data_IF_436712592642
#
_entry.id   IF_436712592642
#
_cell.length_a   1.000
_cell.length_b   1.000
_cell.length_c   1.000
_cell.angle_alpha   90.00
_cell.angle_beta   90.00
_cell.angle_gamma   90.00
#
_symmetry.space_group_name_H-M   'P 1'
#
loop_
_entity.id
_entity.type
_entity.pdbx_description
1 polymer ?
#
# COMPACT_ATOMS: atom_id res chain seq x y z
N UNK A 1 0.39 10.49 -31.52
CA UNK A 1 -0.16 11.24 -30.19
C UNK A 1 0.77 11.90 -29.03
N UNK A 2 0.49 13.00 -29.47
CA UNK A 2 1.81 13.58 -28.94
C UNK A 2 0.73 14.22 -27.82
N UNK A 3 0.95 13.95 -26.07
CA UNK A 3 0.58 14.32 -25.30
C UNK A 3 0.63 16.10 -25.02
N UNK A 4 0.28 16.62 -24.92
CA UNK A 4 0.16 18.73 -24.51
C UNK A 4 0.07 18.62 -23.01
N UNK A 5 0.95 19.37 -22.60
CA UNK A 5 0.71 19.65 -21.50
C UNK A 5 0.04 20.49 -20.95
N UNK A 6 -1.01 20.35 -20.08
CA UNK A 6 -2.44 20.50 -19.70
C UNK A 6 -3.95 19.68 -20.26
N UNK A 7 -3.38 18.44 -21.21
CA UNK A 7 -4.58 17.66 -20.98
C UNK A 7 -5.55 16.90 -19.85
N UNK A 8 -6.65 16.95 -19.89
CA UNK A 8 -7.03 16.17 -18.74
C UNK A 8 -6.57 15.25 -18.30
N UNK A 9 -5.82 14.28 -19.12
CA UNK A 9 -5.28 12.84 -18.75
C UNK A 9 -4.09 13.24 -18.43
N UNK A 10 -3.11 14.62 -18.87
CA UNK A 10 -1.62 15.13 -18.19
C UNK A 10 -2.20 15.22 -16.69
N UNK A 11 -3.20 16.30 -16.52
CA UNK A 11 -3.58 16.79 -15.12
C UNK A 11 -4.23 15.40 -14.21
N UNK A 12 -4.34 14.52 -14.77
CA UNK A 12 -4.80 13.60 -13.84
C UNK A 12 -3.52 12.30 -13.67
N UNK A 13 -2.50 12.30 -14.24
CA UNK A 13 -1.11 11.22 -14.34
C UNK A 13 -0.53 12.12 -13.35
N UNK A 14 0.06 13.76 -12.54
CA UNK A 14 0.23 14.78 -12.21
C UNK A 14 -0.81 14.38 -11.24
N UNK A 15 -1.89 14.68 -10.82
CA UNK A 15 -2.65 14.28 -9.11
C UNK A 15 -2.28 12.81 -8.46
N UNK A 16 -2.27 11.88 -9.32
CA UNK A 16 -2.12 10.00 -9.18
C UNK A 16 -0.37 10.37 -8.52
N UNK A 17 0.66 11.23 -9.22
CA UNK A 17 1.82 10.96 -8.89
C UNK A 17 1.85 12.16 -7.64
N UNK A 18 1.18 13.27 -7.54
CA UNK A 18 1.39 13.92 -6.06
C UNK A 18 0.86 13.17 -5.12
N UNK A 19 -0.17 12.39 -5.41
CA UNK A 19 -0.74 11.99 -4.17
C UNK A 19 0.55 10.34 -3.92
N UNK A 20 0.55 10.02 -4.79
CA UNK A 20 1.74 8.77 -4.85
C UNK A 20 2.50 9.47 -3.72
N UNK A 21 3.40 10.10 -4.09
CA UNK A 21 4.54 11.40 -3.14
C UNK A 21 4.13 11.77 -1.72
N UNK A 22 2.98 12.19 -1.95
CA UNK A 22 2.34 12.40 -0.48
C UNK A 22 1.78 11.14 0.53
N UNK A 23 1.87 9.76 -0.28
CA UNK A 23 1.41 8.59 0.35
C UNK A 23 3.33 8.01 1.06
N UNK A 24 4.36 8.50 0.08
CA UNK A 24 5.33 8.06 0.64
C UNK A 24 6.38 8.54 1.25
N UNK A 25 5.86 10.45 1.66
CA UNK A 25 6.46 11.64 1.81
C UNK A 25 6.94 11.70 3.07
N UNK A 26 6.29 10.08 4.68
CA UNK A 26 6.72 10.04 5.46
C UNK A 26 7.87 8.97 5.71
N UNK A 27 8.75 9.66 6.83
CA UNK A 27 9.73 8.16 6.73
C UNK A 27 9.08 7.04 7.33
N UNK A 28 9.57 5.89 6.66
CA UNK A 28 9.35 4.26 7.48
C UNK A 28 9.26 4.52 8.94
N UNK A 29 8.76 3.63 9.71
CA UNK A 29 9.01 3.41 11.28
C UNK A 29 9.57 2.59 11.26
N UNK A 30 10.33 2.09 12.48
CA UNK A 30 10.53 0.46 12.63
C UNK A 30 9.66 0.39 13.72
N UNK A 31 9.45 -1.23 13.32
CA UNK A 31 8.60 -1.99 14.20
C UNK A 31 9.21 -2.85 15.34
N UNK A 32 8.53 -2.76 16.41
CA UNK A 32 8.82 -3.21 17.99
C UNK A 32 9.40 -4.65 17.75
N UNK A 33 8.15 -5.41 17.04
CA UNK A 33 8.44 -6.93 16.52
C UNK A 33 8.46 -7.40 15.27
N UNK A 34 9.28 -7.86 14.74
CA UNK A 34 8.66 -8.71 13.38
C UNK A 34 8.49 -9.99 14.04
N UNK A 35 7.47 -10.97 12.89
CA UNK A 35 7.39 -12.61 13.11
C UNK A 35 6.76 -13.25 11.82
N UNK A 36 7.18 -14.15 11.47
CA UNK A 36 6.41 -14.53 10.63
C UNK A 36 5.25 -15.57 10.93
N UNK A 37 4.33 -15.51 9.67
CA UNK A 37 2.93 -16.46 9.89
C UNK A 37 3.01 -17.33 9.04
N UNK A 38 3.61 -17.59 7.51
CA UNK A 38 4.09 -19.06 7.21
C UNK A 38 5.43 -18.81 6.61
N UNK A 39 5.56 -19.54 5.96
CA UNK A 39 6.89 -19.98 4.93
C UNK A 39 7.35 -19.35 3.87
N UNK A 40 6.83 -18.64 3.45
CA UNK A 40 7.09 -17.41 2.31
C UNK A 40 7.41 -16.42 2.74
N UNK A 41 8.45 -15.37 2.17
CA UNK A 41 9.41 -14.69 2.66
C UNK A 41 8.57 -13.31 2.89
N UNK A 42 7.72 -13.06 2.68
CA UNK A 42 6.05 -11.89 2.38
C UNK A 42 5.54 -12.07 3.76
N UNK A 43 5.47 -13.78 4.08
CA UNK A 43 4.35 -14.03 5.27
C UNK A 43 4.90 -13.37 6.30
N UNK A 44 5.26 -12.34 6.83
CA UNK A 44 5.28 -11.67 8.01
C UNK A 44 4.42 -10.48 9.18
N UNK A 45 4.18 -10.39 9.71
CA UNK A 45 3.87 -9.31 10.51
C UNK A 45 4.55 -8.62 11.64
N UNK A 46 4.93 -6.98 11.05
CA UNK A 46 5.15 -6.12 12.05
C UNK A 46 4.31 -5.60 13.39
N UNK A 47 4.47 -5.36 14.43
CA UNK A 47 4.39 -5.29 15.71
C UNK A 47 4.39 -4.19 16.32
N UNK A 48 3.37 -3.22 16.39
CA UNK A 48 4.27 -1.58 17.30
C UNK A 48 3.26 -2.01 18.40
N UNK A 49 3.87 -1.71 19.33
CA UNK A 49 3.05 -1.71 20.76
C UNK A 49 2.50 -0.67 21.46
N UNK A 50 1.44 -0.27 21.96
CA UNK A 50 0.83 1.01 22.33
C UNK A 50 1.83 1.73 23.30
N UNK A 51 1.82 3.03 22.95
CA UNK A 51 3.17 4.05 23.45
C UNK A 51 2.61 4.44 25.04
N UNK A 52 1.14 4.34 25.36
CA UNK A 52 0.77 4.74 26.41
C UNK A 52 1.19 3.85 27.59
N UNK A 53 1.91 2.68 27.51
CA UNK A 53 1.96 1.60 28.49
C UNK A 53 0.80 0.91 28.75
N UNK A 54 -0.33 0.95 28.52
CA UNK A 54 -1.72 0.56 28.53
C UNK A 54 -1.77 -1.39 28.56
N UNK A 55 -1.79 -2.34 29.26
CA UNK A 55 -2.52 -3.84 29.22
C UNK A 55 -3.69 -3.67 28.51
N UNK A 56 -3.89 -4.89 27.67
CA UNK A 56 -4.76 -5.02 27.18
C UNK A 56 -5.48 -4.33 25.92
N UNK A 57 -5.20 -3.26 25.02
CA UNK A 57 -5.39 -2.64 24.12
C UNK A 57 -6.13 -3.33 23.02
N UNK A 58 -6.95 -2.69 22.33
CA UNK A 58 -7.45 -2.89 21.45
C UNK A 58 -6.65 -3.40 19.89
N UNK A 59 -6.16 -4.45 19.77
CA UNK A 59 -5.70 -4.88 18.33
C UNK A 59 -6.03 -4.55 17.14
N UNK A 60 -5.58 -2.99 16.24
CA UNK A 60 -5.35 -2.80 14.59
C UNK A 60 -4.94 -3.62 13.69
N UNK A 61 -5.15 -4.47 12.66
CA UNK A 61 -5.22 -5.61 11.77
C UNK A 61 -5.15 -4.43 10.76
N UNK A 62 -3.63 -4.11 10.24
CA UNK A 62 -3.63 -2.92 8.48
C UNK A 62 -2.85 -3.98 8.02
N UNK A 63 -3.58 -4.00 6.66
CA UNK A 63 -3.05 -4.34 5.23
C UNK A 63 -2.67 -3.27 4.44
N UNK A 64 -1.87 -3.24 4.11
CA UNK A 64 -1.58 -1.77 2.33
C UNK A 64 -1.76 -2.56 1.64
N UNK A 65 -2.22 -1.51 0.71
CA UNK A 65 -2.43 -0.98 -0.34
C UNK A 65 -1.38 -1.61 -1.45
N UNK A 66 -1.52 -1.07 -2.66
CA UNK A 66 -0.39 -0.78 -3.85
C UNK A 66 -0.46 -2.13 -5.20
N UNK A 67 -2.01 -2.16 -5.24
CA UNK A 67 -2.49 -3.35 -6.21
C UNK A 67 -1.71 -4.57 -6.49
N UNK A 68 -1.53 -5.27 -5.43
CA UNK A 68 0.07 -6.38 -5.46
C UNK A 68 0.76 -6.46 -5.94
N UNK A 69 1.12 -4.91 -5.96
CA UNK A 69 2.82 -4.59 -6.90
C UNK A 69 4.11 -4.41 -5.99
N UNK A 70 5.15 -5.34 -6.44
CA UNK A 70 5.95 -5.87 -5.45
C UNK A 70 6.80 -4.60 -4.93
N UNK A 71 6.72 -3.37 -5.34
CA UNK A 71 7.67 -2.29 -4.88
C UNK A 71 6.98 -1.66 -3.30
N UNK A 72 5.38 -1.69 -3.40
CA UNK A 72 5.16 -1.37 -2.54
C UNK A 72 4.79 -2.93 -1.35
N UNK A 73 5.96 -2.80 -0.13
CA UNK A 73 5.32 -3.15 0.88
C UNK A 73 4.60 -2.92 2.04
N UNK A 74 4.55 -3.77 3.33
CA UNK A 74 4.06 -3.19 4.60
C UNK A 74 4.80 -2.09 5.36
N UNK A 75 5.98 -1.48 4.63
CA UNK A 75 6.98 -0.27 5.27
C UNK A 75 6.35 0.48 4.83
N UNK A 76 5.60 1.01 3.70
CA UNK A 76 5.07 2.14 3.47
C UNK A 76 3.79 2.74 4.22
N UNK A 77 3.03 1.88 5.13
CA UNK A 77 1.70 2.12 5.86
C UNK A 77 2.75 1.98 7.29
N UNK A 78 3.88 1.93 7.61
CA UNK A 78 4.69 1.86 9.41
C UNK A 78 4.30 3.44 9.72
N UNK A 79 4.41 4.72 9.01
CA UNK A 79 4.04 5.77 10.02
C UNK A 79 2.26 5.58 10.57
N UNK A 80 1.46 5.07 9.59
CA UNK A 80 0.11 4.88 10.02
C UNK A 80 -0.20 4.12 11.50
N UNK A 81 1.02 2.89 11.32
CA UNK A 81 0.94 2.15 12.19
C UNK A 81 1.65 2.58 13.58
N UNK A 82 2.63 3.33 13.83
CA UNK A 82 3.12 4.41 14.35
C UNK A 82 2.07 5.09 15.10
N UNK A 83 1.42 5.80 13.99
CA UNK A 83 0.62 7.30 14.94
C UNK A 83 -0.48 6.32 15.52
N UNK A 84 -0.93 5.56 14.99
CA UNK A 84 -2.13 4.19 15.86
C UNK A 84 -2.08 3.99 17.10
N UNK A 85 -0.48 3.36 16.95
CA UNK A 85 0.10 3.10 18.40
C UNK A 85 0.45 4.13 19.51
N UNK A 86 0.53 5.70 19.30
CA UNK A 86 0.79 6.65 19.69
C UNK A 86 -0.85 6.96 20.40
N UNK A 87 -1.76 6.91 19.53
CA UNK A 87 -3.34 6.82 20.13
C UNK A 87 -3.62 5.43 21.31
N UNK A 88 -2.83 4.70 21.59
CA UNK A 88 -3.02 3.72 22.59
C UNK A 88 -3.67 1.99 21.84
N UNK A 89 -3.41 2.04 20.14
CA UNK A 89 -3.81 0.77 19.94
C UNK A 89 -2.51 0.01 19.74
N UNK A 90 -2.59 -1.62 19.55
CA UNK A 90 -1.42 -2.13 19.26
C UNK A 90 -2.39 -2.63 18.30
N UNK A 91 -0.96 -3.00 17.05
CA UNK A 91 -1.24 -2.87 15.28
C UNK A 91 -0.37 -4.19 15.25
N UNK A 92 -0.58 -4.84 14.69
CA UNK A 92 -0.36 -5.76 13.47
C UNK A 92 -0.39 -5.21 12.20
N UNK A 93 0.92 -4.47 11.55
CA UNK A 93 1.09 -4.61 10.18
C UNK A 93 1.43 -5.55 9.23
N UNK A 94 0.39 -6.27 8.52
CA UNK A 94 0.52 -7.27 7.73
C UNK A 94 1.19 -7.35 6.61
N UNK A 95 2.29 -8.41 5.96
CA UNK A 95 2.80 -8.07 4.94
C UNK A 95 2.22 -9.10 3.96
N UNK A 96 1.93 -9.30 2.64
CA UNK A 96 1.36 -10.60 2.27
C UNK A 96 1.94 -10.86 0.54
N UNK A 97 1.59 -11.74 0.08
CA UNK A 97 2.43 -12.41 -0.96
C UNK A 97 2.26 -11.13 -2.23
N UNK A 98 3.19 -10.49 -3.07
CA UNK A 98 2.83 -9.94 -3.83
C UNK A 98 3.66 -10.16 -5.57
N UNK A 99 3.01 -10.24 -6.44
CA UNK A 99 3.55 -10.06 -7.38
C UNK A 99 3.82 -11.61 -7.86
N UNK A 100 4.04 -12.54 -8.68
CA UNK A 100 4.27 -13.44 -9.28
C UNK A 100 3.19 -14.30 -10.25
N UNK A 101 3.26 -15.09 -11.39
CA UNK A 101 2.45 -15.61 -12.35
C UNK A 101 1.38 -16.42 -11.78
N UNK A 102 1.61 -16.68 -10.21
CA UNK A 102 0.42 -17.25 -9.67
C UNK A 102 -0.77 -16.31 -8.90
N UNK A 103 -0.30 -15.35 -8.55
CA UNK A 103 -0.87 -14.18 -8.18
C UNK A 103 -1.70 -13.23 -8.80
N UNK A 104 -3.11 -13.09 -8.68
CA UNK A 104 -3.71 -12.27 -9.87
C UNK A 104 -3.21 -10.82 -9.64
N UNK A 105 -2.59 -10.52 -10.86
CA UNK A 105 -1.66 -8.35 -11.26
C UNK A 105 -3.42 -8.08 -11.04
N UNK A 106 -3.26 -7.24 -10.79
CA UNK A 106 -4.07 -5.85 -11.66
C UNK A 106 -3.09 -5.70 -12.88
N UNK A 107 -3.86 -6.60 -14.01
CA UNK A 107 -3.31 -6.20 -15.65
C UNK A 107 -3.46 -4.83 -15.78
N UNK A 108 -1.95 -4.28 -15.63
CA UNK A 108 -1.86 -2.87 -16.44
C UNK A 108 -2.85 -3.09 -18.01
N UNK A 109 -3.57 -2.39 -18.10
CA UNK A 109 -4.90 -2.58 -19.18
C UNK A 109 -4.41 -2.22 -20.48
N UNK A 110 -3.09 -3.05 -20.72
CA UNK A 110 -2.40 -3.53 -22.09
C UNK A 110 -2.64 -4.95 -22.59
N UNK A 111 -4.06 -4.51 -23.74
CA UNK A 111 -3.76 -5.68 -24.75
C UNK A 111 -2.32 -5.59 -25.59
N UNK A 112 -1.60 -6.97 -25.92
CA UNK A 112 -0.60 -6.98 -26.63
C UNK A 112 -1.19 -5.90 -27.93
N UNK A 113 -0.60 -5.47 -27.88
CA UNK A 113 -0.59 -4.96 -29.66
C UNK A 113 -1.04 -2.98 -29.94
N UNK A 114 -1.97 -2.69 -28.44
CA UNK A 114 -2.45 -1.21 -28.74
C UNK A 114 -2.08 -0.48 -27.91
N UNK A 115 -1.54 0.88 -28.42
CA UNK A 115 -1.48 1.79 -27.80
C UNK A 115 -1.78 2.36 -26.66
N UNK A 116 -1.59 2.72 -25.19
CA UNK A 116 -2.00 2.74 -23.89
C UNK A 116 -3.02 4.20 -23.99
N UNK A 117 -3.84 4.02 -23.73
CA UNK A 117 -5.06 5.14 -23.36
C UNK A 117 -6.35 4.29 -23.16
N UNK A 118 -6.06 3.73 -21.48
CA UNK A 118 -7.85 4.21 -20.37
C UNK A 118 -7.93 2.63 -19.70
N UNK A 119 -8.56 2.51 -19.16
CA UNK A 119 -8.72 3.69 -17.63
C UNK A 119 -7.78 2.97 -16.31
N UNK A 120 -7.33 4.19 -15.26
CA UNK A 120 -7.22 4.06 -14.31
C UNK A 120 -8.28 3.33 -13.68
N UNK A 121 -7.80 2.53 -12.73
CA UNK A 121 -8.95 1.32 -11.98
C UNK A 121 -10.46 1.72 -11.45
N UNK A 122 -11.67 2.02 -11.92
CA UNK A 122 -12.58 2.73 -11.38
C UNK A 122 -13.19 2.91 -10.34
N UNK A 123 -13.53 3.54 -9.47
CA UNK A 123 -14.33 3.76 -8.49
C UNK A 123 -14.96 2.65 -8.22
N UNK A 124 -15.01 1.61 -7.52
CA UNK A 124 -15.96 0.98 -6.75
C UNK A 124 -17.39 1.76 -6.49
N UNK A 125 -18.41 1.88 -6.79
CA UNK A 125 -19.17 -0.06 -7.25
C UNK A 125 -19.20 0.32 -8.81
N UNK A 126 -18.45 0.65 -9.61
CA UNK A 126 -19.36 1.49 -11.23
C UNK A 126 -18.49 0.21 -11.79
N UNK A 127 -18.08 -1.15 -11.19
CA UNK A 127 -17.37 -1.99 -12.02
C UNK A 127 -17.82 -3.77 -11.71
#
# INVERSE_FOLDING_TARGET
MTDFPGSPDSAARERDAAESASAFAHPAVAPDRTAAYGDHPDQVVDFYAPRDGRTGAPLVVLLHGGAWRSPYDRAHVSPLADFLARRGFAVANVEYRRGGDDIPRQRDGAEPGAGSVGPVAGRWPET
#
